data_IF_317281162693
#
_entry.id   IF_317281162693
#
_cell.length_a   1.000
_cell.length_b   1.000
_cell.length_c   1.000
_cell.angle_alpha   90.00
_cell.angle_beta   90.00
_cell.angle_gamma   90.00
#
_symmetry.space_group_name_H-M   'P 1'
#
loop_
_entity.id
_entity.type
_entity.pdbx_description
1 polymer ?
#
# COMPACT_ATOMS: atom_id res chain seq x y z
N UNK A 1 -12.00 -40.82 -22.50
CA UNK A 1 -12.69 -39.34 -23.02
C UNK A 1 -12.18 -38.07 -21.82
N UNK A 2 -10.96 -37.16 -22.22
CA UNK A 2 -9.79 -36.93 -21.55
C UNK A 2 -10.24 -35.28 -21.81
N UNK A 3 -10.89 -34.93 -20.85
CA UNK A 3 -11.22 -33.57 -20.45
C UNK A 3 -10.49 -32.34 -20.52
N UNK A 4 -8.61 -33.16 -20.38
CA UNK A 4 -8.06 -31.89 -20.33
C UNK A 4 -7.72 -30.94 -21.70
N UNK A 5 -8.19 -31.25 -22.54
CA UNK A 5 -8.52 -30.86 -24.06
C UNK A 5 -9.40 -29.23 -23.83
N UNK A 6 -10.49 -29.62 -23.34
CA UNK A 6 -11.83 -28.44 -23.08
C UNK A 6 -11.37 -27.06 -22.10
N UNK A 7 -9.57 -27.42 -21.61
CA UNK A 7 -9.65 -26.12 -20.54
C UNK A 7 -8.85 -25.47 -21.89
N UNK A 8 -8.34 -25.67 -22.84
CA UNK A 8 -7.87 -24.32 -23.92
C UNK A 8 -8.27 -23.83 -24.81
N UNK A 9 -9.87 -24.61 -24.77
CA UNK A 9 -10.82 -23.63 -26.02
C UNK A 9 -11.13 -22.47 -25.63
N UNK A 10 -11.46 -21.70 -26.78
CA UNK A 10 -11.13 -19.87 -26.47
C UNK A 10 -13.07 -20.33 -26.28
N UNK A 11 -13.20 -19.53 -25.07
CA UNK A 11 -14.32 -19.12 -25.01
C UNK A 11 -15.60 -18.93 -25.78
N UNK A 12 -14.90 -18.36 -27.31
CA UNK A 12 -15.53 -18.23 -28.34
C UNK A 12 -16.16 -19.51 -28.81
N UNK A 13 -14.98 -20.68 -28.95
CA UNK A 13 -15.28 -22.27 -29.84
C UNK A 13 -16.35 -22.88 -28.43
N UNK A 14 -16.94 -22.17 -27.55
CA UNK A 14 -17.74 -22.90 -25.93
C UNK A 14 -18.94 -22.73 -26.66
N UNK A 15 -19.10 -20.97 -27.03
CA UNK A 15 -20.30 -20.68 -27.37
C UNK A 15 -21.03 -21.30 -28.71
N UNK A 16 -19.68 -21.48 -29.56
CA UNK A 16 -19.80 -22.14 -31.11
C UNK A 16 -20.90 -23.48 -30.96
N UNK A 17 -20.06 -24.48 -29.96
CA UNK A 17 -20.64 -25.56 -29.69
C UNK A 17 -21.84 -25.69 -28.80
N UNK A 18 -22.11 -24.98 -28.32
CA UNK A 18 -23.26 -24.52 -27.21
C UNK A 18 -24.94 -24.72 -28.59
N UNK A 19 -23.89 -23.55 -29.04
CA UNK A 19 -25.31 -23.25 -30.00
C UNK A 19 -25.05 -24.25 -31.10
N UNK A 20 -24.05 -25.24 -31.72
CA UNK A 20 -24.74 -26.23 -32.52
C UNK A 20 -25.25 -27.78 -31.85
N UNK A 21 -24.62 -27.72 -30.34
CA UNK A 21 -25.34 -28.71 -29.99
C UNK A 21 -26.95 -28.25 -29.92
N UNK A 22 -27.67 -27.61 -29.52
CA UNK A 22 -28.82 -26.27 -29.61
C UNK A 22 -29.27 -26.76 -30.80
N UNK A 23 -29.17 -26.71 -32.00
CA UNK A 23 -29.56 -26.97 -33.42
C UNK A 23 -29.56 -28.42 -33.49
N UNK A 24 -29.05 -29.03 -33.15
CA UNK A 24 -28.45 -30.68 -33.26
C UNK A 24 -29.79 -31.18 -32.38
N UNK A 25 -29.95 -31.02 -31.48
CA UNK A 25 -31.26 -31.32 -30.50
C UNK A 25 -33.02 -30.73 -30.69
N UNK A 26 -32.93 -29.50 -31.15
CA UNK A 26 -33.67 -28.96 -32.11
C UNK A 26 -34.18 -30.06 -33.30
N UNK A 27 -33.12 -30.06 -34.52
CA UNK A 27 -33.26 -31.02 -35.53
C UNK A 27 -34.02 -32.61 -35.32
N UNK A 28 -33.45 -33.03 -33.90
CA UNK A 28 -33.45 -33.99 -33.41
C UNK A 28 -35.02 -34.18 -32.78
N UNK A 29 -35.43 -32.98 -32.39
CA UNK A 29 -37.27 -33.20 -31.76
C UNK A 29 -37.70 -33.67 -33.14
N UNK A 30 -37.84 -32.85 -34.02
CA UNK A 30 -38.49 -32.77 -36.14
C UNK A 30 -38.28 -34.33 -35.98
N UNK A 31 -37.67 -34.97 -35.80
CA UNK A 31 -37.03 -36.23 -36.19
C UNK A 31 -38.25 -37.33 -35.95
N UNK A 32 -38.67 -36.88 -34.53
CA UNK A 32 -39.05 -37.77 -33.41
C UNK A 32 -40.71 -37.60 -33.40
N UNK A 33 -40.86 -36.78 -34.11
CA UNK A 33 -42.40 -36.32 -33.79
C UNK A 33 -43.00 -36.31 -35.05
N UNK A 34 -44.20 -37.59 -34.30
CA UNK A 34 -45.32 -37.95 -36.01
C UNK A 34 -46.42 -37.09 -36.00
N UNK A 35 -46.22 -35.53 -35.42
CA UNK A 35 -48.10 -34.73 -35.13
C UNK A 35 -47.75 -33.84 -36.02
N UNK A 36 -49.40 -33.43 -36.46
CA UNK A 36 -49.29 -32.44 -37.10
C UNK A 36 -49.50 -30.91 -36.64
N UNK A 37 -48.34 -30.71 -35.66
CA UNK A 37 -48.39 -28.62 -35.08
C UNK A 37 -47.99 -27.89 -35.95
N UNK A 38 -49.11 -26.65 -35.93
CA UNK A 38 -48.36 -25.88 -37.27
C UNK A 38 -47.00 -25.73 -37.03
N UNK A 39 -46.09 -25.03 -38.59
CA UNK A 39 -45.02 -24.91 -38.45
C UNK A 39 -45.08 -23.61 -37.56
N UNK A 40 -45.31 -22.77 -37.26
CA UNK A 40 -45.38 -21.69 -36.70
C UNK A 40 -45.24 -22.04 -35.43
N UNK A 41 -45.82 -23.01 -34.41
CA UNK A 41 -45.37 -23.51 -33.33
C UNK A 41 -44.12 -23.93 -32.50
N UNK A 42 -43.89 -24.81 -33.69
CA UNK A 42 -41.92 -25.26 -33.68
C UNK A 42 -41.21 -24.12 -33.89
N UNK A 43 -41.12 -23.02 -34.52
CA UNK A 43 -40.76 -22.25 -34.72
C UNK A 43 -40.69 -21.59 -33.45
N UNK A 44 -41.58 -21.42 -32.92
CA UNK A 44 -41.68 -20.39 -31.71
C UNK A 44 -40.59 -21.09 -30.43
N UNK A 45 -41.06 -22.89 -30.61
CA UNK A 45 -40.43 -23.02 -29.26
C UNK A 45 -39.45 -23.77 -29.45
N UNK A 46 -38.88 -23.73 -30.82
CA UNK A 46 -36.82 -24.18 -31.09
C UNK A 46 -36.66 -22.71 -30.88
N UNK A 47 -37.15 -21.61 -31.37
CA UNK A 47 -36.42 -20.26 -30.90
C UNK A 47 -36.37 -20.32 -29.19
N UNK A 48 -37.13 -20.17 -28.63
CA UNK A 48 -37.09 -20.35 -26.60
C UNK A 48 -36.36 -20.66 -26.31
N UNK A 49 -36.05 -21.91 -26.80
CA UNK A 49 -34.78 -23.07 -26.15
C UNK A 49 -33.69 -22.61 -26.45
N UNK A 50 -33.63 -22.50 -27.96
CA UNK A 50 -32.10 -21.68 -28.08
C UNK A 50 -31.30 -20.47 -27.48
N UNK A 51 -32.08 -19.54 -27.47
CA UNK A 51 -31.85 -18.53 -26.35
C UNK A 51 -31.35 -18.66 -25.63
N UNK A 52 -32.42 -19.53 -24.81
CA UNK A 52 -32.51 -20.08 -23.48
C UNK A 52 -30.60 -20.88 -23.17
N UNK A 53 -30.62 -21.88 -24.32
CA UNK A 53 -29.12 -22.23 -24.22
C UNK A 53 -27.78 -21.29 -24.45
N UNK A 54 -28.26 -20.26 -25.45
CA UNK A 54 -27.40 -18.95 -25.56
C UNK A 54 -27.13 -18.54 -23.92
N UNK A 55 -27.94 -17.78 -23.24
CA UNK A 55 -28.07 -17.18 -22.22
C UNK A 55 -27.33 -18.32 -21.41
N UNK A 56 -27.66 -19.23 -21.05
CA UNK A 56 -26.67 -20.36 -20.24
C UNK A 56 -25.62 -20.21 -20.52
N UNK A 57 -24.87 -20.60 -21.22
CA UNK A 57 -23.46 -20.92 -21.87
C UNK A 57 -23.36 -19.70 -21.89
N UNK A 58 -23.85 -18.40 -21.81
CA UNK A 58 -23.25 -17.05 -21.73
C UNK A 58 -22.83 -16.69 -20.04
N UNK A 59 -23.46 -17.18 -19.19
CA UNK A 59 -23.91 -16.75 -18.23
C UNK A 59 -22.64 -17.87 -17.54
N UNK A 60 -22.71 -18.86 -17.81
CA UNK A 60 -21.56 -20.28 -17.25
C UNK A 60 -19.98 -19.97 -17.68
N UNK A 61 -19.70 -19.28 -18.81
CA UNK A 61 -18.94 -18.94 -19.38
C UNK A 61 -18.24 -17.47 -18.38
N UNK A 62 -19.12 -16.55 -18.38
CA UNK A 62 -18.91 -15.46 -17.55
C UNK A 62 -18.41 -16.20 -16.00
N UNK A 63 -19.37 -16.80 -15.20
CA UNK A 63 -19.12 -17.38 -13.82
C UNK A 63 -17.61 -18.10 -13.82
N UNK A 64 -17.29 -18.83 -14.63
CA UNK A 64 -15.83 -19.47 -15.22
C UNK A 64 -15.39 -18.08 -15.09
N UNK A 65 -14.70 -17.38 -15.49
CA UNK A 65 -13.97 -16.52 -15.96
C UNK A 65 -13.74 -15.97 -14.66
N UNK A 66 -14.57 -15.40 -14.06
CA UNK A 66 -15.23 -14.35 -12.80
C UNK A 66 -13.69 -15.69 -11.56
N UNK A 67 -14.26 -17.03 -11.40
CA UNK A 67 -13.44 -17.97 -10.52
C UNK A 67 -12.12 -17.87 -10.94
N UNK A 68 -12.09 -17.76 -12.62
CA UNK A 68 -10.40 -18.34 -12.73
C UNK A 68 -9.44 -16.84 -11.99
N UNK A 69 -10.28 -15.64 -12.51
CA UNK A 69 -9.49 -14.24 -12.33
C UNK A 69 -9.74 -14.26 -10.65
N UNK A 70 -10.53 -14.21 -10.02
CA UNK A 70 -10.37 -14.30 -8.57
C UNK A 70 -9.05 -15.02 -7.70
N UNK A 71 -8.51 -15.87 -8.15
CA UNK A 71 -6.98 -16.34 -7.92
C UNK A 71 -6.31 -14.99 -7.35
N UNK A 72 -5.56 -14.49 -9.30
CA UNK A 72 -4.70 -12.98 -8.79
C UNK A 72 -4.88 -12.18 -8.23
N UNK A 73 -6.47 -11.78 -8.27
CA UNK A 73 -7.07 -10.75 -7.75
C UNK A 73 -7.00 -10.81 -6.02
N UNK A 74 -7.19 -12.36 -5.20
CA UNK A 74 -6.46 -12.57 -4.00
C UNK A 74 -5.32 -12.47 -3.88
N UNK A 75 -4.37 -12.74 -4.78
CA UNK A 75 -2.88 -12.58 -4.52
C UNK A 75 -2.24 -11.73 -3.85
N UNK A 76 -2.76 -10.72 -5.46
CA UNK A 76 -2.80 -9.32 -4.80
C UNK A 76 -3.22 -8.08 -3.70
N UNK A 77 -4.52 -8.68 -3.38
CA UNK A 77 -4.49 -7.96 -1.88
C UNK A 77 -4.01 -8.54 -1.17
N UNK A 78 -4.01 -10.14 -1.12
CA UNK A 78 -2.65 -10.59 0.00
C UNK A 78 -1.70 -9.85 0.08
N UNK A 79 -0.49 -9.49 -1.04
CA UNK A 79 0.54 -8.93 -1.23
C UNK A 79 0.70 -7.32 -0.67
N UNK A 80 -1.02 -6.85 -0.63
CA UNK A 80 -0.81 -5.27 -0.14
C UNK A 80 -1.44 -5.00 1.15
N UNK A 81 -1.57 -6.41 2.02
CA UNK A 81 -2.14 -6.00 3.34
C UNK A 81 -0.81 -6.44 3.77
N UNK A 82 0.42 -7.34 3.57
CA UNK A 82 1.26 -7.70 3.95
C UNK A 82 2.29 -6.69 3.97
N UNK A 83 2.41 -5.99 2.94
CA UNK A 83 3.13 -4.20 2.28
C UNK A 83 3.12 -3.19 3.82
N UNK A 84 1.31 -3.41 3.44
CA UNK A 84 0.91 -2.41 4.58
C UNK A 84 1.84 -2.64 6.01
N UNK A 85 1.20 -3.92 6.62
CA UNK A 85 1.36 -4.21 7.70
C UNK A 85 3.33 -4.02 8.22
N UNK A 86 3.98 -4.34 7.02
CA UNK A 86 5.12 -4.12 7.67
C UNK A 86 5.71 -2.93 7.55
N UNK A 87 5.13 -2.03 6.83
CA UNK A 87 4.89 -0.68 6.71
C UNK A 87 4.75 0.34 7.62
N UNK A 88 3.57 -0.46 8.56
CA UNK A 88 3.02 -0.21 9.88
C UNK A 88 3.68 -0.24 11.30
N UNK A 89 4.50 -1.46 10.91
CA UNK A 89 5.52 -1.86 12.20
C UNK A 89 6.72 -1.42 12.01
N UNK A 90 7.18 -1.06 10.42
CA UNK A 90 8.25 -0.38 10.98
C UNK A 90 7.77 1.19 10.95
N UNK A 91 7.12 1.92 10.64
CA UNK A 91 6.54 3.16 11.18
C UNK A 91 6.81 3.43 12.69
N UNK A 92 5.85 2.50 13.07
CA UNK A 92 6.43 2.24 14.78
C UNK A 92 7.30 1.77 15.17
N UNK A 93 8.11 1.25 14.49
CA UNK A 93 10.25 0.89 14.94
C UNK A 93 10.76 2.63 14.70
N UNK A 94 10.50 3.11 14.12
CA UNK A 94 10.93 4.47 13.71
C UNK A 94 10.40 5.46 14.91
N UNK A 95 9.31 5.39 15.25
CA UNK A 95 8.67 6.36 16.10
C UNK A 95 9.39 5.94 17.51
N UNK A 96 9.03 5.07 17.63
CA UNK A 96 9.72 4.48 19.71
C UNK A 96 11.68 5.16 18.87
N UNK A 97 12.19 4.89 18.23
CA UNK A 97 13.52 5.30 17.92
C UNK A 97 13.57 6.57 18.12
N UNK A 98 13.08 7.44 17.29
CA UNK A 98 12.76 9.05 17.15
C UNK A 98 12.52 9.59 19.13
N UNK A 99 11.62 8.89 19.12
CA UNK A 99 11.26 9.53 20.45
C UNK A 99 12.08 8.75 21.80
N UNK A 100 13.10 7.69 21.63
CA UNK A 100 14.09 7.27 22.68
C UNK A 100 14.90 8.58 22.44
N UNK A 101 15.58 9.19 21.25
CA UNK A 101 16.18 10.16 20.97
C UNK A 101 15.80 11.38 21.69
N UNK A 102 14.78 11.85 21.04
CA UNK A 102 14.34 13.21 22.17
C UNK A 102 14.58 12.89 23.80
N UNK A 103 14.01 12.07 24.03
CA UNK A 103 14.05 11.53 25.28
C UNK A 103 15.75 11.84 26.73
N UNK A 104 16.61 11.12 25.33
CA UNK A 104 17.78 11.69 26.13
C UNK A 104 18.31 12.86 25.75
N UNK A 105 18.07 13.59 24.73
CA UNK A 105 18.21 14.88 24.70
C UNK A 105 17.91 15.82 25.62
N UNK A 106 16.81 15.26 26.14
CA UNK A 106 15.87 16.29 27.24
C UNK A 106 16.38 16.02 28.50
N UNK A 107 16.96 14.52 28.79
CA UNK A 107 18.11 14.68 30.12
C UNK A 107 19.16 15.71 30.10
N UNK A 108 19.84 15.19 29.18
CA UNK A 108 20.82 15.81 28.68
C UNK A 108 20.90 17.55 29.21
N UNK A 109 19.57 17.91 28.53
CA UNK A 109 19.62 19.33 29.13
C UNK A 109 19.33 19.69 30.48
N UNK A 110 18.33 18.84 31.44
CA UNK A 110 18.15 18.88 32.17
C UNK A 110 19.64 18.74 33.45
N UNK A 111 20.07 17.83 32.73
CA UNK A 111 22.19 17.52 33.80
C UNK A 111 22.67 18.60 33.16
N UNK A 112 22.42 19.60 31.99
CA UNK A 112 23.13 20.89 31.68
C UNK A 112 22.26 21.85 32.78
N UNK A 113 21.39 21.63 33.12
CA UNK A 113 20.70 22.77 33.81
C UNK A 113 19.49 23.81 33.24
N UNK A 114 19.72 23.21 31.33
CA UNK A 114 19.04 24.34 30.51
C UNK A 114 17.68 24.95 31.01
N UNK A 115 17.21 26.15 31.35
CA UNK A 115 15.58 26.99 31.02
C UNK A 115 14.90 26.14 29.72
N UNK A 116 13.85 26.74 29.93
CA UNK A 116 12.87 26.49 28.81
C UNK A 116 13.09 27.24 27.60
N UNK A 117 14.00 28.46 27.85
CA UNK A 117 14.00 29.41 26.38
C UNK A 117 15.45 28.68 26.30
N UNK A 118 16.29 28.34 26.91
CA UNK A 118 17.77 27.65 26.34
C UNK A 118 17.21 26.52 25.58
N UNK A 119 16.34 25.26 26.34
CA UNK A 119 16.30 24.52 25.40
C UNK A 119 15.53 24.31 24.49
N UNK A 120 14.49 25.40 24.20
CA UNK A 120 14.43 26.23 22.63
C UNK A 120 15.06 26.37 22.04
N UNK A 121 16.38 26.93 22.47
CA UNK A 121 17.49 27.28 21.26
C UNK A 121 18.35 26.82 20.74
N UNK A 122 18.30 25.73 22.24
CA UNK A 122 19.82 24.25 21.97
C UNK A 122 19.12 23.34 20.54
N UNK A 123 17.65 23.16 21.05
CA UNK A 123 17.28 22.04 19.89
C UNK A 123 17.06 23.02 18.64
N UNK A 124 16.64 24.00 18.22
CA UNK A 124 17.22 24.75 16.89
C UNK A 124 18.37 24.78 16.51
N UNK A 125 19.44 24.84 17.54
CA UNK A 125 20.68 24.58 17.34
C UNK A 125 21.34 23.26 16.77
N UNK A 126 20.73 22.37 17.47
CA UNK A 126 21.37 20.72 17.28
C UNK A 126 20.97 20.94 15.62
N UNK A 127 19.56 21.51 15.07
CA UNK A 127 18.61 21.21 13.58
C UNK A 127 19.64 22.12 12.59
N UNK A 128 20.75 22.63 12.98
CA UNK A 128 21.87 22.98 12.67
C UNK A 128 21.45 24.72 12.06
N UNK A 129 20.34 25.67 12.95
CA UNK A 129 20.18 26.68 11.91
C UNK A 129 21.08 27.86 13.37
N UNK A 130 21.04 28.75 12.66
CA UNK A 130 21.99 30.12 12.71
C UNK A 130 21.38 31.03 13.89
N UNK A 131 21.88 32.13 13.89
CA UNK A 131 21.14 32.56 15.99
C UNK A 131 20.60 33.45 14.79
N UNK A 132 20.61 34.20 13.24
CA UNK A 132 19.60 34.86 12.38
C UNK A 132 18.14 34.19 12.53
N UNK A 133 18.12 32.86 12.29
CA UNK A 133 17.09 31.89 11.23
C UNK A 133 16.34 31.76 12.76
N UNK A 134 17.15 31.47 14.12
CA UNK A 134 16.83 31.24 15.32
C UNK A 134 15.68 32.75 16.22
N UNK A 135 16.58 33.80 15.88
CA UNK A 135 16.25 34.87 16.31
C UNK A 135 14.69 35.30 15.60
N UNK A 136 14.59 35.16 13.92
CA UNK A 136 12.78 35.19 13.78
C UNK A 136 11.85 34.34 14.26
N UNK A 137 12.85 32.97 14.17
CA UNK A 137 11.62 31.82 14.25
C UNK A 137 10.92 32.58 15.88
N UNK A 138 11.72 32.79 16.83
CA UNK A 138 11.48 33.12 18.40
C UNK A 138 10.81 34.48 18.45
N UNK A 139 11.00 34.97 17.46
CA UNK A 139 10.44 36.79 17.51
C UNK A 139 11.31 37.55 18.54
N UNK A 140 12.60 37.05 18.95
CA UNK A 140 13.50 37.90 19.55
C UNK A 140 14.97 38.35 19.19
N UNK A 141 15.94 39.00 18.95
CA UNK A 141 17.04 40.03 18.68
C UNK A 141 18.03 38.49 18.39
N UNK A 142 18.66 38.99 17.63
CA UNK A 142 19.82 37.90 17.50
C UNK A 142 20.41 38.25 18.42
N UNK A 143 21.28 39.08 19.01
CA UNK A 143 21.92 39.57 20.21
C UNK A 143 21.62 38.70 21.41
N UNK A 144 20.43 38.38 21.25
CA UNK A 144 19.66 37.59 22.82
C UNK A 144 19.83 36.60 22.59
N UNK A 145 20.08 35.86 21.44
CA UNK A 145 19.76 34.25 20.53
C UNK A 145 21.49 33.99 21.48
N UNK A 146 22.54 34.84 20.65
CA UNK A 146 24.10 34.79 20.93
C UNK A 146 24.19 34.74 21.80
N UNK A 147 23.64 35.88 23.10
CA UNK A 147 23.74 35.37 24.72
C UNK A 147 23.59 34.45 25.21
N UNK A 148 22.02 33.57 24.91
CA UNK A 148 21.96 32.65 25.48
C UNK A 148 22.63 31.60 24.76
N UNK A 149 22.87 31.30 23.68
CA UNK A 149 24.07 30.64 22.70
C UNK A 149 24.96 30.23 24.13
N UNK A 150 25.78 31.07 24.48
CA UNK A 150 27.17 31.68 25.31
C UNK A 150 26.96 30.81 26.36
N UNK A 151 25.57 31.27 27.25
CA UNK A 151 25.54 30.55 28.56
C UNK A 151 25.12 29.14 28.05
N UNK A 152 24.58 28.52 27.09
CA UNK A 152 24.38 27.12 26.74
C UNK A 152 25.66 26.42 27.01
N UNK A 153 26.67 26.96 26.13
CA UNK A 153 28.31 26.64 25.75
C UNK A 153 28.88 26.57 27.19
N UNK A 154 28.78 27.34 27.87
CA UNK A 154 29.08 27.72 29.75
C UNK A 154 28.81 26.32 30.15
N UNK A 155 27.31 26.48 30.25
CA UNK A 155 26.55 24.94 31.18
C UNK A 155 26.90 23.78 30.56
N UNK A 156 27.30 23.53 28.84
CA UNK A 156 27.71 22.29 28.72
C UNK A 156 28.92 22.08 28.70
N UNK A 157 29.87 23.03 29.09
CA UNK A 157 31.50 22.83 28.78
C UNK A 157 31.89 22.66 27.43
N UNK A 158 30.76 22.90 26.02
CA UNK A 158 31.56 22.83 25.13
C UNK A 158 31.88 24.24 24.45
N UNK A 159 32.74 24.08 23.59
CA UNK A 159 33.36 25.41 22.67
C UNK A 159 32.59 26.17 22.11
N UNK A 160 31.36 25.63 21.60
CA UNK A 160 30.44 26.16 20.43
C UNK A 160 29.71 25.43 19.85
N UNK A 161 28.87 26.00 18.69
CA UNK A 161 28.08 25.66 18.20
C UNK A 161 28.16 24.04 17.41
N UNK A 162 29.21 23.98 16.51
CA UNK A 162 29.69 22.90 16.55
C UNK A 162 30.34 21.80 17.33
N UNK A 163 31.17 22.17 18.18
CA UNK A 163 30.98 20.75 19.18
C UNK A 163 29.63 20.99 19.58
N UNK A 164 28.73 21.22 20.32
CA UNK A 164 27.47 21.34 20.78
C UNK A 164 26.59 20.71 19.76
N UNK A 165 26.57 20.60 18.46
CA UNK A 165 25.89 20.05 17.95
C UNK A 165 26.81 18.65 17.38
N UNK A 166 27.76 18.54 17.74
CA UNK A 166 28.47 17.06 17.02
C UNK A 166 28.50 15.81 18.63
N UNK A 167 28.34 16.42 19.91
CA UNK A 167 27.87 15.83 21.02
C UNK A 167 26.58 15.06 20.66
N UNK A 168 26.01 15.85 19.87
CA UNK A 168 24.76 14.90 20.16
C UNK A 168 24.39 14.14 18.55
N UNK A 169 25.55 14.23 17.52
CA UNK A 169 25.78 13.54 16.14
C UNK A 169 26.40 12.23 16.14
N UNK A 170 27.45 12.56 17.15
CA UNK A 170 28.54 11.75 17.17
C UNK A 170 28.33 10.17 17.51
N UNK A 171 27.18 9.68 18.64
CA UNK A 171 26.40 8.56 18.81
C UNK A 171 26.01 8.25 17.62
N UNK A 172 25.10 9.00 16.77
CA UNK A 172 24.54 8.65 15.52
C UNK A 172 25.06 8.26 14.32
N UNK A 173 26.55 8.57 14.15
CA UNK A 173 27.12 7.82 13.18
C UNK A 173 27.76 6.37 13.75
N UNK A 174 27.66 5.62 12.53
CA UNK A 174 28.32 4.53 13.06
C UNK A 174 29.81 4.18 13.35
N UNK A 175 30.21 3.22 13.80
CA UNK A 175 31.56 2.92 14.69
C UNK A 175 32.73 3.39 13.57
N UNK A 176 33.72 4.57 13.45
CA UNK A 176 34.52 4.24 12.84
C UNK A 176 34.96 2.97 12.34
N UNK A 177 35.52 2.38 11.82
CA UNK A 177 36.26 1.24 11.42
C UNK A 177 38.41 1.72 11.07
N UNK A 178 38.58 1.41 12.67
CA UNK A 178 39.73 2.00 12.44
C UNK A 178 40.25 1.14 11.96
N UNK A 179 41.44 1.40 10.16
CA UNK A 179 42.27 0.31 9.57
C UNK A 179 43.71 0.14 10.25
#
# INVERSE_FOLDING_TARGET
MDFSRLKDLRPSILLILAAVAGFAVTGLEILIEEETTSIFEYLYDSLEKTLVLIGAGGVFLVLRQMRAEQSERQALRSELEIARVEGGAWRKKVQNFINGVGAEIDKQFDAWALSEAEREIALLMIKGLSHNEIADLRGTSEATVRQQARTIYQKSKLPGKAAFSAFFLEDLLPPQKEE
#
